data_IF_301369278581
#
_entry.id   IF_301369278581
#
_cell.length_a   1.000
_cell.length_b   1.000
_cell.length_c   1.000
_cell.angle_alpha   90.00
_cell.angle_beta   90.00
_cell.angle_gamma   90.00
#
_symmetry.space_group_name_H-M   'P 1'
#
loop_
_entity.id
_entity.type
_entity.pdbx_description
1 polymer ?
#
# COMPACT_ATOMS: atom_id res chain seq x y z
N UNK A 1 -21.44 -6.49 -0.95
CA UNK A 1 -20.79 -5.33 -0.41
C UNK A 1 -19.55 -4.73 -0.88
N UNK A 2 -19.48 -3.40 -0.59
CA UNK A 2 -18.57 -1.96 -0.72
C UNK A 2 -17.30 -2.68 -0.67
N UNK A 3 -15.98 -1.68 -1.27
CA UNK A 3 -14.60 -2.05 -1.30
C UNK A 3 -14.04 -0.66 -0.95
N UNK A 4 -13.56 -0.67 0.25
CA UNK A 4 -12.51 0.73 0.38
C UNK A 4 -10.66 0.91 -0.17
N UNK A 5 -10.55 0.42 -1.08
CA UNK A 5 -9.22 1.01 -1.22
C UNK A 5 -8.09 2.10 -0.76
N UNK A 6 -7.16 2.05 -0.06
CA UNK A 6 -6.40 2.86 0.60
C UNK A 6 -5.22 2.65 0.37
N UNK A 7 -4.64 3.50 -1.45
CA UNK A 7 -3.16 3.93 -1.27
C UNK A 7 -2.84 5.16 -0.79
N UNK A 8 -1.47 5.03 0.11
CA UNK A 8 -1.04 5.71 0.88
C UNK A 8 0.67 6.08 0.65
N UNK A 9 1.21 7.17 0.34
CA UNK A 9 2.28 7.64 0.60
C UNK A 9 2.84 6.79 2.11
N UNK A 10 4.25 6.99 2.32
CA UNK A 10 5.13 6.64 3.36
C UNK A 10 4.97 7.94 4.09
N UNK A 11 4.64 7.84 4.67
CA UNK A 11 4.20 8.70 6.34
C UNK A 11 3.11 9.65 6.44
N UNK A 12 2.16 9.09 5.61
CA UNK A 12 0.67 9.76 5.06
C UNK A 12 -0.32 8.77 6.39
N UNK A 13 -0.02 8.03 6.86
CA UNK A 13 -0.71 7.91 8.33
C UNK A 13 -1.76 6.14 7.69
N UNK A 14 -1.32 5.77 6.50
CA UNK A 14 -2.39 4.51 5.58
C UNK A 14 -2.43 3.68 7.10
N UNK A 15 -1.82 3.02 7.82
CA UNK A 15 -1.50 2.21 8.76
C UNK A 15 -2.25 2.24 9.83
N UNK A 16 -2.52 3.67 9.99
CA UNK A 16 -3.65 3.91 11.07
C UNK A 16 -5.25 4.46 10.66
N UNK A 17 -5.05 4.90 9.55
CA UNK A 17 -6.38 5.94 9.12
C UNK A 17 -7.26 4.32 8.46
N UNK A 18 -6.65 3.38 7.95
CA UNK A 18 -6.70 2.27 6.72
C UNK A 18 -7.68 1.23 8.21
N UNK A 19 -7.25 0.95 9.44
CA UNK A 19 -7.92 0.09 10.00
C UNK A 19 -9.19 0.55 11.01
N UNK A 20 -8.87 2.49 10.89
CA UNK A 20 -9.88 3.25 11.66
C UNK A 20 -11.12 3.10 10.88
N UNK A 21 -11.00 3.51 9.69
CA UNK A 21 -11.91 3.37 8.67
C UNK A 21 -12.83 1.68 8.80
N UNK A 22 -11.87 0.63 8.76
CA UNK A 22 -12.40 -0.82 8.39
C UNK A 22 -13.30 -0.75 9.63
N UNK A 23 -12.74 -0.48 11.31
CA UNK A 23 -13.48 -0.19 12.71
C UNK A 23 -14.97 0.12 12.27
N UNK A 24 -14.43 1.53 11.80
CA UNK A 24 -16.22 2.18 11.72
C UNK A 24 -16.83 1.98 10.47
N UNK A 25 -16.57 1.23 9.57
CA UNK A 25 -17.50 0.30 8.50
C UNK A 25 -17.55 -0.88 8.74
N UNK A 26 -17.26 -1.62 9.92
CA UNK A 26 -17.95 -2.86 10.20
C UNK A 26 -17.12 -3.84 9.04
N UNK A 27 -16.12 -3.32 8.83
CA UNK A 27 -15.39 -4.07 7.33
C UNK A 27 -13.93 -4.87 7.53
N UNK A 28 -14.03 -5.57 7.08
CA UNK A 28 -11.91 -6.73 7.49
C UNK A 28 -11.60 -5.60 6.85
N UNK A 29 -10.46 -5.46 7.62
CA UNK A 29 -8.75 -4.71 7.34
C UNK A 29 -8.22 -5.42 6.63
N UNK A 30 -7.71 -5.49 5.26
CA UNK A 30 -6.45 -6.08 4.48
C UNK A 30 -5.22 -5.27 4.67
N UNK A 31 -4.58 -5.29 5.25
CA UNK A 31 -3.08 -4.79 4.75
C UNK A 31 -1.78 -5.42 4.26
N UNK A 32 -1.31 -5.00 3.28
CA UNK A 32 -0.26 -5.64 2.58
C UNK A 32 0.72 -4.73 2.25
N UNK A 33 2.03 -4.27 2.09
CA UNK A 33 3.23 -3.62 1.69
C UNK A 33 3.59 -4.58 0.04
N UNK A 34 3.84 -4.05 -0.75
CA UNK A 34 4.97 -4.32 -1.96
C UNK A 34 5.62 -4.55 -1.79
N UNK A 35 6.25 -5.81 -1.61
CA UNK A 35 7.74 -6.40 -1.24
C UNK A 35 8.61 -5.97 -1.42
N UNK A 36 10.12 -4.97 -1.11
CA UNK A 36 10.43 -3.88 -1.79
C UNK A 36 11.72 -4.59 -2.40
N UNK A 37 11.35 -6.17 -2.64
CA UNK A 37 12.25 -6.80 -3.35
C UNK A 37 12.13 -7.43 -4.88
N UNK A 38 10.26 -7.24 -5.24
CA UNK A 38 9.62 -7.01 -6.20
C UNK A 38 9.68 -5.71 -6.67
N UNK A 39 10.13 -4.90 -6.05
CA UNK A 39 10.47 -3.55 -7.02
C UNK A 39 11.90 -3.07 -7.41
N UNK A 40 12.64 -3.89 -6.52
CA UNK A 40 14.06 -3.97 -6.54
C UNK A 40 14.11 -4.86 -8.09
N UNK A 41 13.75 -5.71 -8.24
CA UNK A 41 13.77 -6.99 -9.97
C UNK A 41 13.04 -5.96 -10.66
N UNK A 42 12.44 -4.73 -10.49
CA UNK A 42 12.11 -4.24 -11.72
C UNK A 42 12.66 -2.87 -11.94
N UNK A 43 13.62 -2.77 -11.84
CA UNK A 43 14.75 -1.85 -12.52
C UNK A 43 14.38 -0.16 -11.86
N UNK A 44 14.34 -0.22 -10.65
CA UNK A 44 14.24 0.69 -10.29
C UNK A 44 15.91 1.11 -9.70
N UNK A 45 16.78 2.36 -10.16
CA UNK A 45 17.62 2.80 -10.07
C UNK A 45 18.56 1.74 -8.97
N UNK A 46 19.74 1.02 -8.90
CA UNK A 46 20.20 0.19 -7.92
C UNK A 46 20.99 0.74 -7.11
N UNK A 47 21.54 1.97 -7.97
CA UNK A 47 23.03 2.69 -7.01
C UNK A 47 22.02 3.26 -5.68
N UNK A 48 21.08 3.63 -5.43
CA UNK A 48 20.51 4.55 -4.37
C UNK A 48 19.89 2.54 -3.22
N UNK A 49 19.48 2.15 -4.06
CA UNK A 49 19.24 0.46 -3.36
C UNK A 49 20.90 0.10 -2.80
N UNK A 50 22.22 0.04 -3.11
CA UNK A 50 22.63 -0.78 -2.72
C UNK A 50 23.65 0.11 -1.33
N UNK A 51 23.41 1.64 -1.39
CA UNK A 51 23.82 1.75 -0.22
C UNK A 51 23.20 1.50 0.70
N UNK A 52 21.94 0.53 0.87
CA UNK A 52 21.47 0.41 1.87
C UNK A 52 21.07 -0.82 2.66
N UNK A 53 22.21 -1.82 2.24
CA UNK A 53 22.20 -3.59 2.71
C UNK A 53 22.44 -3.86 3.66
N UNK A 54 22.80 -2.47 4.55
CA UNK A 54 23.59 -3.12 6.02
C UNK A 54 22.25 -3.20 6.84
N UNK A 55 21.66 -2.20 7.16
CA UNK A 55 20.49 -2.11 7.69
C UNK A 55 19.18 -3.26 7.70
N UNK A 56 18.40 -3.37 6.55
CA UNK A 56 17.42 -3.78 6.11
C UNK A 56 16.94 -5.50 6.39
N UNK A 57 17.77 -6.19 7.07
CA UNK A 57 17.64 -7.70 7.18
C UNK A 57 16.83 -8.20 7.81
N UNK A 58 16.31 -7.18 9.09
CA UNK A 58 15.07 -7.46 10.19
C UNK A 58 13.84 -6.87 10.11
N UNK A 59 13.61 -5.95 9.19
CA UNK A 59 12.36 -5.32 8.96
C UNK A 59 11.45 -6.13 7.45
N UNK A 60 12.27 -6.69 6.50
CA UNK A 60 11.86 -7.13 5.62
C UNK A 60 11.40 -8.62 5.84
N UNK A 61 11.90 -9.26 6.45
CA UNK A 61 11.26 -10.44 6.58
C UNK A 61 10.62 -10.60 7.35
N UNK A 62 9.50 -9.62 8.25
CA UNK A 62 8.87 -9.37 8.57
C UNK A 62 7.36 -9.28 7.34
N UNK A 63 7.79 -8.61 6.77
CA UNK A 63 6.74 -7.91 6.13
C UNK A 63 6.40 -9.30 5.03
N UNK A 64 7.88 -10.12 4.45
CA UNK A 64 7.50 -10.78 3.77
C UNK A 64 6.79 -12.32 4.68
N UNK A 65 7.49 -12.45 5.51
CA UNK A 65 6.65 -13.54 6.62
C UNK A 65 5.07 -13.38 6.90
N UNK A 66 4.45 -12.00 6.90
CA UNK A 66 2.95 -11.63 6.79
C UNK A 66 2.58 -11.52 5.93
N UNK A 67 3.18 -11.72 4.83
CA UNK A 67 2.62 -12.22 3.39
C UNK A 67 2.07 -13.97 3.47
N UNK A 68 2.68 -14.67 4.12
CA UNK A 68 2.92 -15.91 4.24
C UNK A 68 1.41 -16.83 4.72
N UNK A 69 0.76 -16.15 5.74
CA UNK A 69 -0.56 -15.89 6.30
C UNK A 69 -1.57 -15.96 5.40
N UNK A 70 -1.25 -15.99 3.85
CA UNK A 70 -2.71 -16.83 3.55
C UNK A 70 -2.45 -18.15 3.54
N UNK A 71 -3.51 -19.16 3.70
CA UNK A 71 -2.99 -20.15 3.56
C UNK A 71 -2.78 -20.75 2.51
N UNK A 72 -3.25 -20.73 1.85
CA UNK A 72 -2.96 -21.07 0.24
C UNK A 72 -1.64 -20.62 -0.35
N UNK A 73 -0.52 -20.10 -0.12
CA UNK A 73 0.40 -19.39 -0.17
C UNK A 73 1.53 -20.00 0.55
N UNK A 74 1.33 -20.23 1.88
CA UNK A 74 2.10 -21.42 3.12
C UNK A 74 2.35 -22.35 2.39
N UNK A 75 2.66 -22.98 1.06
CA UNK A 75 2.84 -24.21 0.72
C UNK A 75 4.14 -23.48 -0.24
N UNK A 76 4.67 -22.34 -0.78
CA UNK A 76 5.53 -21.98 -1.78
C UNK A 76 6.64 -21.60 -0.60
N UNK A 77 7.45 -23.11 -0.65
CA UNK A 77 8.64 -22.46 -0.36
C UNK A 77 10.13 -21.14 -0.06
N UNK A 78 10.56 -20.98 0.73
CA UNK A 78 11.52 -19.80 0.18
C UNK A 78 12.27 -19.89 -0.62
N UNK A 79 12.25 -20.70 -2.10
CA UNK A 79 12.94 -20.85 -2.94
C UNK A 79 11.96 -20.78 -4.30
N UNK A 80 10.52 -20.26 -4.39
CA UNK A 80 9.83 -20.26 -5.31
C UNK A 80 9.75 -18.58 -5.97
N UNK A 81 10.48 -17.61 -5.33
CA UNK A 81 10.44 -16.18 -5.42
C UNK A 81 11.97 -15.68 -6.45
N UNK A 82 12.01 -16.88 -7.42
CA UNK A 82 13.19 -16.72 -8.02
C UNK A 82 13.06 -16.60 -9.52
N UNK A 83 12.34 -16.38 -9.99
CA UNK A 83 11.70 -16.86 -11.26
C UNK A 83 10.85 -15.38 -11.95
N UNK A 84 11.00 -14.91 -13.15
CA UNK A 84 10.01 -13.76 -13.79
C UNK A 84 8.59 -14.52 -13.76
N UNK A 85 8.56 -15.94 -14.02
CA UNK A 85 7.24 -16.50 -14.01
C UNK A 85 6.44 -16.49 -12.87
N UNK A 86 7.60 -16.73 -11.37
CA UNK A 86 6.51 -16.16 -10.35
C UNK A 86 6.51 -14.66 -9.99
N UNK A 87 6.31 -13.75 -10.76
CA UNK A 87 5.61 -12.12 -10.79
C UNK A 87 4.91 -12.15 -11.48
N UNK A 88 4.75 -13.22 -12.46
CA UNK A 88 2.93 -12.65 -12.74
C UNK A 88 2.03 -13.46 -12.36
N UNK A 89 2.81 -14.98 -11.93
CA UNK A 89 1.70 -15.93 -10.73
C UNK A 89 1.59 -15.55 -9.51
N UNK A 90 2.25 -14.35 -8.81
CA UNK A 90 2.24 -13.77 -8.00
C UNK A 90 1.03 -12.15 -7.83
N UNK A 91 1.24 -11.86 -9.13
CA UNK A 91 0.36 -10.58 -9.58
C UNK A 91 -1.14 -11.41 -9.64
N UNK A 92 -1.41 -12.19 -10.54
CA UNK A 92 -2.76 -12.69 -10.73
C UNK A 92 -3.11 -13.37 -9.25
N UNK A 93 -3.00 -13.86 -8.43
CA UNK A 93 -3.29 -14.07 -7.01
C UNK A 93 -3.12 -13.38 -6.40
N UNK A 94 -2.78 -12.07 -6.38
CA UNK A 94 -3.05 -11.00 -5.46
C UNK A 94 -4.10 -10.12 -6.02
N UNK A 95 -4.34 -10.42 -7.29
CA UNK A 95 -5.68 -9.46 -7.88
C UNK A 95 -6.83 -10.88 -7.79
N UNK A 96 -6.22 -12.07 -7.89
CA UNK A 96 -7.54 -12.70 -7.14
C UNK A 96 -7.88 -12.91 -6.10
N UNK A 97 -7.39 -12.73 -4.90
CA UNK A 97 -7.79 -12.57 -3.56
C UNK A 97 -8.50 -10.59 -3.02
N UNK A 98 -7.76 -9.75 -4.55
CA UNK A 98 -8.46 -8.77 -4.06
C UNK A 98 -9.85 -8.87 -4.47
N UNK A 99 -10.06 -9.31 -5.60
CA UNK A 99 -11.42 -9.36 -6.04
C UNK A 99 -12.36 -10.26 -5.50
N UNK A 100 -11.62 -11.51 -4.44
CA UNK A 100 -12.53 -11.70 -3.42
C UNK A 100 -12.99 -10.96 -2.57
N UNK A 101 -11.90 -9.95 -2.08
CA UNK A 101 -12.80 -9.35 -0.70
C UNK A 101 -13.58 -8.31 -1.55
N UNK A 102 -13.27 -7.77 -2.62
CA UNK A 102 -14.31 -6.92 -3.28
C UNK A 102 -16.06 -7.60 -3.37
N UNK A 103 -15.80 -8.92 -3.38
CA UNK A 103 -17.20 -9.82 -3.20
C UNK A 103 -17.98 -9.63 -2.03
N UNK A 104 -16.91 -9.77 -0.88
CA UNK A 104 -17.05 -9.75 0.33
C UNK A 104 -17.60 -8.86 1.41
N UNK A 105 -16.49 -7.57 0.90
CA UNK A 105 -16.40 -6.50 1.41
C UNK A 105 -15.47 -6.15 1.98
N UNK A 106 -14.78 -5.10 2.16
CA UNK A 106 -13.06 -4.71 2.94
C UNK A 106 -12.54 -3.51 3.10
N UNK A 107 -11.66 -2.82 3.36
CA UNK A 107 -10.65 -2.13 3.76
C UNK A 107 -8.90 -2.67 3.23
N UNK A 108 -9.20 -2.31 1.82
CA UNK A 108 -7.44 -2.74 1.43
C UNK A 108 -6.42 -1.36 1.27
N UNK A 109 -5.49 -1.91 2.11
CA UNK A 109 -4.66 -1.29 1.87
C UNK A 109 -2.90 -1.56 0.93
N UNK A 110 -2.56 -0.78 -0.01
CA UNK A 110 -1.87 -0.87 -0.46
C UNK A 110 -2.44 -1.87 -2.05
N UNK A 111 -0.97 -2.59 -2.60
CA UNK A 111 -1.25 -3.85 -3.50
C UNK A 111 -1.89 -3.44 -4.78
N UNK A 112 -1.89 -2.43 -5.19
CA UNK A 112 -2.18 -1.47 -6.35
C UNK A 112 -3.76 -1.78 -6.36
N UNK A 113 -4.80 -2.14 -5.28
CA UNK A 113 -5.85 -2.18 -5.15
C UNK A 113 -6.96 -1.13 -5.86
N UNK A 114 -6.32 -0.23 -5.80
CA UNK A 114 -7.08 1.02 -6.50
C UNK A 114 -6.86 0.95 -8.27
N UNK A 115 -6.08 -0.15 -8.57
CA UNK A 115 -6.31 -0.58 -10.48
C UNK A 115 -6.50 -1.55 -10.41
N UNK A 116 -6.44 -2.59 -9.74
CA UNK A 116 -7.14 -3.74 -9.67
C UNK A 116 -8.35 -3.79 -9.76
N UNK A 117 -9.55 -3.03 -9.00
CA UNK A 117 -10.48 -3.02 -8.85
C UNK A 117 -11.02 -1.59 -9.48
N UNK A 118 -10.66 -0.82 -10.14
CA UNK A 118 -10.87 0.43 -11.32
C UNK A 118 -12.05 0.43 -11.58
N UNK A 119 -12.83 -0.53 -12.16
CA UNK A 119 -13.96 -0.65 -12.78
C UNK A 119 -14.72 -1.70 -11.85
N UNK A 120 -14.73 -1.71 -10.52
CA UNK A 120 -15.87 -2.50 -10.05
C UNK A 120 -16.78 -0.76 -9.30
N UNK A 121 -17.81 -1.34 -9.52
CA UNK A 121 -19.14 -0.20 -9.02
C UNK A 121 -19.02 0.12 -7.83
N UNK A 122 -18.84 -0.37 -6.99
CA UNK A 122 -18.93 -0.34 -5.53
C UNK A 122 -17.66 -0.10 -4.85
N UNK A 123 -16.65 0.39 -5.37
CA UNK A 123 -14.96 0.46 -4.44
C UNK A 123 -15.08 1.98 -4.61
N UNK A 124 -14.49 2.88 -3.19
CA UNK A 124 -13.59 3.65 -3.22
C UNK A 124 -12.29 3.52 -3.19
N UNK A 125 -11.98 4.66 -4.13
CA UNK A 125 -10.70 4.34 -4.18
C UNK A 125 -10.79 5.94 -3.73
N UNK A 126 -9.45 5.67 -2.77
CA UNK A 126 -8.70 6.98 -1.69
C UNK A 126 -7.24 6.56 -1.67
N UNK A 127 -6.77 7.88 -1.94
CA UNK A 127 -4.99 8.38 -1.90
C UNK A 127 -5.16 9.03 -0.33
N UNK A 128 -3.73 8.96 0.42
CA UNK A 128 -3.45 9.61 1.39
C UNK A 128 -2.15 9.75 0.88
N UNK A 129 -2.18 11.04 0.99
CA UNK A 129 -0.37 11.91 0.32
C UNK A 129 -0.16 13.04 1.53
N UNK A 130 0.87 13.65 0.91
CA UNK A 130 1.20 15.15 1.46
C UNK A 130 2.56 15.44 1.06
N UNK A 131 3.06 17.04 1.00
CA UNK A 131 4.32 17.23 0.30
C UNK A 131 5.55 16.66 1.57
N UNK A 132 6.87 15.95 0.50
CA UNK A 132 7.54 15.09 1.08
C UNK A 132 8.29 15.62 2.21
N UNK A 133 8.32 16.51 2.34
CA UNK A 133 8.95 17.24 3.61
C UNK A 133 8.31 17.06 4.97
N UNK A 134 6.85 17.43 4.51
CA UNK A 134 5.92 17.17 5.83
C UNK A 134 5.48 16.19 6.30
N UNK A 135 5.36 15.18 5.20
CA UNK A 135 5.36 13.82 5.68
C UNK A 135 6.37 13.15 6.41
N UNK A 136 8.06 13.36 6.01
CA UNK A 136 9.03 13.23 6.68
C UNK A 136 9.07 13.99 8.27
N UNK A 137 8.73 15.13 8.21
CA UNK A 137 8.46 15.84 9.67
C UNK A 137 7.50 15.25 10.83
N UNK A 138 6.25 14.43 9.86
CA UNK A 138 5.23 14.17 10.85
C UNK A 138 6.08 12.77 11.12
N UNK A 139 6.76 11.75 10.49
CA UNK A 139 6.97 10.03 10.57
C UNK A 139 7.92 10.76 11.77
N UNK A 140 8.98 11.66 11.87
CA UNK A 140 9.95 12.10 12.90
C UNK A 140 9.14 12.22 14.21
N UNK A 141 7.84 13.36 14.53
CA UNK A 141 7.60 13.26 15.31
C UNK A 141 6.75 12.45 16.01
N UNK A 142 6.35 11.74 15.24
CA UNK A 142 5.51 10.59 15.85
C UNK A 142 6.57 9.02 15.81
N UNK A 143 7.47 9.09 15.93
CA UNK A 143 8.67 7.58 15.61
C UNK A 143 9.80 8.19 16.76
N UNK A 144 10.14 9.29 16.85
CA UNK A 144 11.25 9.40 17.49
C UNK A 144 12.79 9.33 16.18
N UNK A 145 12.48 8.45 15.11
CA UNK A 145 13.27 8.78 14.23
C UNK A 145 13.95 9.27 13.60
N UNK A 146 15.32 9.11 13.31
CA UNK A 146 16.58 10.33 12.76
C UNK A 146 16.08 10.56 11.40
N UNK A 147 15.85 12.01 11.24
CA UNK A 147 15.32 12.71 9.61
C UNK A 147 15.96 12.01 8.64
N UNK A 148 16.92 11.68 8.70
CA UNK A 148 18.21 11.14 7.23
C UNK A 148 17.42 9.58 7.33
N UNK A 149 17.11 9.23 8.24
CA UNK A 149 16.26 7.39 8.46
C UNK A 149 15.07 7.37 7.71
N UNK A 150 14.03 8.73 8.35
CA UNK A 150 13.07 8.60 7.56
C UNK A 150 12.89 8.69 5.80
N UNK A 151 13.89 10.07 5.73
CA UNK A 151 14.01 10.80 4.24
C UNK A 151 14.14 9.49 3.36
N UNK A 152 15.14 7.95 3.60
CA UNK A 152 15.61 7.35 3.14
C UNK A 152 14.50 6.21 2.76
N UNK A 153 14.07 6.03 4.17
CA UNK A 153 12.92 4.81 3.63
C UNK A 153 11.59 5.57 2.85
N UNK A 154 11.38 6.99 3.37
CA UNK A 154 10.15 7.69 2.31
C UNK A 154 10.76 7.27 0.78
N UNK A 155 12.24 7.47 0.54
CA UNK A 155 12.38 7.53 -1.12
C UNK A 155 12.32 6.40 -1.47
N UNK A 156 12.87 4.91 -0.73
CA UNK A 156 12.65 4.12 -0.89
C UNK A 156 11.33 3.27 -1.50
N UNK A 157 10.19 3.77 -0.47
CA UNK A 157 8.94 2.64 0.06
C UNK A 157 8.61 3.35 -1.24
N UNK A 158 8.12 4.71 -1.26
CA UNK A 158 7.39 5.74 -2.42
C UNK A 158 7.52 5.14 -4.07
N UNK A 159 9.03 4.83 -4.46
CA UNK A 159 9.68 4.44 -5.39
C UNK A 159 9.45 3.13 -5.67
N UNK A 160 9.37 2.33 -4.55
CA UNK A 160 8.98 1.14 -4.67
C UNK A 160 7.51 0.97 -5.49
N UNK A 161 6.55 1.71 -4.49
CA UNK A 161 5.35 1.69 -5.05
C UNK A 161 4.91 2.20 -6.56
N UNK A 162 5.63 3.73 -6.74
CA UNK A 162 5.45 3.82 -8.10
C UNK A 162 6.25 3.28 -9.31
N UNK A 163 7.01 2.31 -8.66
CA UNK A 163 7.91 1.16 -9.84
C UNK A 163 6.97 0.00 -10.30
N UNK A 164 6.29 -0.48 -8.76
CA UNK A 164 5.39 -1.66 -8.96
C UNK A 164 4.02 -1.10 -10.23
N UNK A 165 3.32 -0.09 -9.75
CA UNK A 165 2.38 0.35 -10.22
C UNK A 165 2.39 0.63 -11.95
N UNK A 166 3.46 1.20 -12.35
CA UNK A 166 3.96 1.69 -13.34
C UNK A 166 4.30 0.16 -14.25
N UNK A 167 5.04 -0.93 -13.44
CA UNK A 167 5.19 -1.85 -14.48
C UNK A 167 4.61 -2.73 -14.76
N UNK A 168 3.24 -3.07 -13.72
CA UNK A 168 2.13 -4.02 -13.80
C UNK A 168 1.02 -3.42 -14.65
N UNK A 169 0.69 -1.99 -13.89
CA UNK A 169 -0.67 -1.41 -14.90
C UNK A 169 -0.37 -0.15 -15.48
N UNK A 170 0.64 -0.04 -16.23
CA UNK A 170 0.93 0.87 -17.10
C UNK A 170 0.41 2.18 -16.72
N UNK A 171 0.46 2.93 -15.33
CA UNK A 171 -0.30 3.74 -14.73
C UNK A 171 0.61 4.78 -13.82
N UNK A 172 0.75 6.15 -13.70
CA UNK A 172 1.22 6.77 -12.59
C UNK A 172 0.42 6.77 -11.58
N UNK A 173 0.88 5.94 -9.92
CA UNK A 173 0.08 6.32 -9.21
C UNK A 173 -0.09 7.48 -8.14
N UNK A 174 0.51 8.66 -9.10
CA UNK A 174 0.27 9.73 -8.44
C UNK A 174 -0.63 10.50 -9.27
N UNK A 175 -1.23 10.16 -10.04
CA UNK A 175 -2.26 10.87 -10.69
C UNK A 175 -3.50 10.90 -10.03
N UNK A 176 -4.03 11.79 -9.54
CA UNK A 176 -5.61 12.11 -8.55
C UNK A 176 -6.79 11.29 -9.84
N UNK A 177 -6.61 11.29 -11.09
CA UNK A 177 -7.65 10.39 -11.76
C UNK A 177 -7.72 8.97 -11.45
N UNK A 178 -6.72 8.18 -10.96
CA UNK A 178 -6.94 7.10 -10.27
C UNK A 178 -8.16 6.96 -9.02
N UNK A 179 -8.52 8.24 -8.38
CA UNK A 179 -8.75 8.17 -6.89
C UNK A 179 -10.12 8.93 -6.96
N UNK A 180 -11.14 8.79 -6.04
CA UNK A 180 -12.08 8.98 -5.73
C UNK A 180 -12.04 10.49 -4.79
N UNK A 181 -11.34 10.22 -3.95
CA UNK A 181 -10.84 10.85 -3.15
C UNK A 181 -9.56 11.10 -2.81
N UNK A 182 -8.67 12.11 -2.41
CA UNK A 182 -7.13 12.56 -2.37
C UNK A 182 -7.31 13.34 -1.50
N UNK A 183 -6.33 12.87 0.04
CA UNK A 183 -5.98 14.08 1.07
C UNK A 183 -4.97 14.01 1.30
N UNK A 184 -4.65 15.38 1.78
CA UNK A 184 -3.35 15.66 1.99
C UNK A 184 -3.75 15.33 4.07
N UNK A 185 -2.66 14.28 4.39
CA UNK A 185 -2.91 13.86 5.80
C UNK A 185 -1.56 14.45 6.86
N UNK A 186 -1.21 15.46 5.63
CA UNK A 186 0.26 16.23 6.96
C UNK A 186 -0.68 17.36 7.83
N UNK A 187 -2.11 17.79 6.67
CA UNK A 187 -2.54 19.14 7.29
C UNK A 187 -4.13 18.55 8.18
N UNK A 188 -4.88 17.80 7.43
CA UNK A 188 -5.77 17.08 7.84
C UNK A 188 -5.30 15.76 8.89
N UNK A 189 -5.62 15.90 10.10
CA UNK A 189 -5.97 14.64 10.90
C UNK A 189 -6.12 13.98 11.16
N UNK A 190 -5.48 12.79 11.40
CA UNK A 190 -5.54 11.23 10.46
C UNK A 190 -6.92 10.80 11.17
N UNK A 191 -7.89 11.07 12.37
CA UNK A 191 -9.08 11.16 12.21
C UNK A 191 -10.28 11.88 11.81
N UNK A 192 -9.72 12.52 11.81
CA UNK A 192 -10.57 13.46 10.45
C UNK A 192 -10.65 13.07 9.25
N UNK A 193 -9.49 12.50 8.94
CA UNK A 193 -8.99 11.39 7.42
C UNK A 193 -9.90 10.24 7.39
N UNK A 194 -9.83 9.73 8.47
CA UNK A 194 -11.24 8.31 8.43
C UNK A 194 -12.12 8.90 8.67
N UNK A 195 -12.86 10.03 9.13
CA UNK A 195 -13.96 10.60 8.86
C UNK A 195 -14.77 10.50 7.89
N UNK A 196 -14.09 11.27 6.86
CA UNK A 196 -14.18 11.76 5.49
C UNK A 196 -13.93 10.36 4.61
N UNK A 197 -13.00 9.58 5.02
CA UNK A 197 -13.15 8.38 3.87
C UNK A 197 -14.54 7.55 4.52
N UNK A 198 -15.02 7.22 5.75
CA UNK A 198 -16.14 6.78 6.25
C UNK A 198 -17.65 7.46 5.42
N UNK A 199 -17.40 8.70 5.60
CA UNK A 199 -18.70 9.50 4.88
C UNK A 199 -18.55 9.28 3.67
N UNK A 200 -17.10 9.28 2.57
CA UNK A 200 -17.05 9.07 1.30
C UNK A 200 -17.60 7.52 1.53
N UNK A 201 -17.81 6.16 1.97
CA UNK A 201 -17.67 4.94 1.94
C UNK A 201 -19.27 4.67 1.82
N UNK A 202 -19.44 5.16 2.34
CA UNK A 202 -21.50 4.78 3.11
C UNK A 202 -22.06 5.74 1.77
N UNK A 203 -21.55 6.61 1.31
CA UNK A 203 -22.24 7.09 0.10
C UNK A 203 -22.29 6.20 -0.91
N UNK A 204 -20.94 6.05 -1.65
CA UNK A 204 -20.79 5.08 -2.85
C UNK A 204 -20.88 3.67 -2.87
N UNK A 205 -20.87 3.12 -1.29
CA UNK A 205 -20.52 1.45 -1.37
C UNK A 205 -21.65 0.79 -0.52
N UNK A 206 -22.14 1.30 0.82
CA UNK A 206 -22.95 0.64 1.14
C UNK A 206 -24.61 1.31 0.80
#
# INVERSE_FOLDING_TARGET
MGVVTVSASYGAGGSEIGPAVAEALGLPFVDRAVPAEVARKLDVPLDEAERQDESVDTGMWRVISSMALVPELAGAGPLAYRTFADEHAFREKTEEVLREIATRGGVVLGRAAAFVLADHPKALHVRLDGPVDARVAQVVRRTGRPEPDVRRDLRSNDAARAAYVRHFYRCDATEARHYHVVLDTTVILWETAADLVVTAARARVM
#
